data_IF_777482837802
#
_entry.id   IF_777482837802
#
_cell.length_a   1.000
_cell.length_b   1.000
_cell.length_c   1.000
_cell.angle_alpha   90.00
_cell.angle_beta   90.00
_cell.angle_gamma   90.00
#
_symmetry.space_group_name_H-M   'P 1'
#
loop_
_entity.id
_entity.type
_entity.pdbx_description
1 polymer ?
#
# COMPACT_ATOMS: atom_id res chain seq x y z
N UNK A 1 15.27 1.13 2.55
CA UNK A 1 14.91 1.82 3.44
C UNK A 1 14.66 4.11 3.36
N UNK A 2 15.65 3.90 2.70
CA UNK A 2 15.18 5.35 2.35
C UNK A 2 14.12 6.11 1.44
N UNK A 3 13.33 5.09 0.52
CA UNK A 3 12.24 5.44 -0.25
C UNK A 3 11.24 5.66 0.71
N UNK A 4 10.97 4.90 1.28
CA UNK A 4 10.00 4.28 2.18
C UNK A 4 9.54 5.30 3.47
N UNK A 5 10.69 6.15 3.79
CA UNK A 5 10.89 7.27 4.54
C UNK A 5 10.64 8.88 4.24
N UNK A 6 10.66 9.18 3.00
CA UNK A 6 10.66 10.37 2.36
C UNK A 6 9.43 10.56 1.31
N UNK A 7 8.31 9.54 1.77
CA UNK A 7 7.47 9.76 1.66
C UNK A 7 6.83 9.10 -0.14
N UNK A 8 7.67 8.38 -0.64
CA UNK A 8 8.01 7.94 -1.81
C UNK A 8 6.83 5.82 -1.61
N UNK A 9 6.51 5.67 -0.88
CA UNK A 9 6.73 4.58 -0.65
C UNK A 9 5.80 3.85 -1.60
N UNK A 10 4.90 3.59 -2.53
CA UNK A 10 4.85 3.86 -4.07
C UNK A 10 5.75 3.32 -4.99
N UNK A 11 6.57 3.91 -5.21
CA UNK A 11 7.84 4.54 -5.99
C UNK A 11 9.12 2.83 -5.49
N UNK A 12 8.67 3.18 -4.19
CA UNK A 12 9.99 1.96 -3.52
C UNK A 12 9.15 0.48 -3.73
N UNK A 13 7.90 0.26 -3.61
CA UNK A 13 7.25 -1.17 -3.43
C UNK A 13 7.46 -0.97 -5.33
N UNK A 14 6.94 -0.31 -6.16
CA UNK A 14 7.34 -0.60 -7.40
C UNK A 14 8.53 -1.73 -8.04
N UNK A 15 9.65 -0.51 -7.37
CA UNK A 15 10.67 -0.97 -7.51
C UNK A 15 11.72 -2.39 -7.18
N UNK A 16 10.85 -2.54 -5.88
CA UNK A 16 11.12 -4.06 -5.54
C UNK A 16 10.14 -4.94 -5.89
N UNK A 17 8.95 -5.08 -6.93
CA UNK A 17 8.40 -6.06 -7.25
C UNK A 17 9.19 -6.07 -8.63
N UNK A 18 9.54 -4.90 -9.31
CA UNK A 18 10.19 -4.88 -10.62
C UNK A 18 11.72 -5.67 -10.40
N UNK A 19 12.26 -5.70 -9.10
CA UNK A 19 13.69 -6.55 -9.01
C UNK A 19 13.15 -7.88 -8.34
N UNK A 20 12.05 -7.82 -7.67
CA UNK A 20 11.32 -9.61 -7.90
C UNK A 20 11.12 -9.91 -8.57
N UNK A 21 10.45 -9.14 -9.48
CA UNK A 21 10.69 -9.83 -11.05
C UNK A 21 11.64 -10.43 -12.22
N UNK A 22 12.64 -9.42 -11.95
CA UNK A 22 13.68 -9.09 -12.96
C UNK A 22 14.32 -10.69 -12.10
N UNK A 23 14.55 -10.52 -11.16
CA UNK A 23 14.98 -12.04 -10.48
C UNK A 23 14.94 -13.24 -10.78
N UNK A 24 13.35 -13.00 -10.23
CA UNK A 24 12.87 -14.70 -10.31
C UNK A 24 13.13 -15.07 -12.13
N UNK A 25 13.20 -14.20 -12.67
CA UNK A 25 13.12 -14.67 -14.76
C UNK A 25 14.99 -15.13 -14.55
N UNK A 26 15.61 -14.66 -13.69
CA UNK A 26 17.02 -14.70 -13.90
C UNK A 26 17.59 -16.42 -13.21
N UNK A 27 17.03 -16.27 -12.11
CA UNK A 27 17.42 -17.25 -11.02
C UNK A 27 16.31 -18.37 -10.76
N UNK A 28 14.92 -18.42 -11.19
CA UNK A 28 14.03 -19.44 -10.92
C UNK A 28 13.24 -19.25 -9.68
N UNK A 29 12.26 -20.03 -10.05
CA UNK A 29 11.47 -19.72 -8.71
C UNK A 29 11.24 -20.02 -7.51
N UNK A 30 12.41 -21.01 -7.18
CA UNK A 30 12.96 -21.63 -5.59
C UNK A 30 14.30 -21.00 -5.22
N UNK A 31 14.63 -19.67 -6.09
CA UNK A 31 15.68 -19.22 -5.56
C UNK A 31 15.93 -18.59 -3.95
N UNK A 32 16.78 -19.04 -3.05
CA UNK A 32 16.51 -18.48 -1.92
C UNK A 32 16.29 -16.53 -1.71
N UNK A 33 16.94 -15.88 -2.87
CA UNK A 33 17.03 -14.76 -2.97
C UNK A 33 15.41 -14.17 -3.54
N UNK A 34 15.01 -14.56 -4.01
CA UNK A 34 14.13 -14.63 -5.18
C UNK A 34 12.72 -15.09 -3.77
N UNK A 35 12.66 -16.19 -2.97
CA UNK A 35 11.52 -16.47 -1.88
C UNK A 35 11.78 -15.61 -0.95
N UNK A 36 13.16 -14.93 -0.22
CA UNK A 36 13.09 -13.65 0.93
C UNK A 36 12.39 -12.58 0.42
N UNK A 37 12.78 -12.18 -1.08
CA UNK A 37 11.90 -10.98 -1.68
C UNK A 37 10.43 -10.93 -1.81
N UNK A 38 9.87 -12.29 -2.57
CA UNK A 38 8.89 -12.22 -2.59
C UNK A 38 8.23 -12.21 -0.97
N UNK A 39 8.59 -13.21 0.05
CA UNK A 39 8.51 -12.67 1.53
C UNK A 39 8.56 -11.81 1.77
N UNK A 40 8.99 -10.71 1.41
CA UNK A 40 9.19 -8.97 2.21
C UNK A 40 8.30 -8.42 0.99
N UNK A 41 7.73 -8.76 0.41
CA UNK A 41 6.32 -8.04 -0.46
C UNK A 41 5.08 -8.18 -0.05
N UNK A 42 5.21 -9.58 0.50
CA UNK A 42 4.11 -10.57 1.16
C UNK A 42 4.01 -9.31 2.53
N UNK A 43 5.19 -9.58 3.46
CA UNK A 43 4.93 -8.98 4.76
C UNK A 43 4.91 -7.31 4.35
N UNK A 44 5.55 -6.39 3.40
CA UNK A 44 4.33 -4.90 3.37
C UNK A 44 3.34 -5.33 2.80
N UNK A 45 2.81 -5.97 2.35
CA UNK A 45 1.27 -6.41 1.39
C UNK A 45 0.41 -6.56 2.99
N UNK A 46 1.22 -7.36 4.02
CA UNK A 46 -0.11 -7.19 5.14
C UNK A 46 0.63 -5.59 5.64
N UNK A 47 -0.79 -5.03 5.83
CA UNK A 47 -1.10 -3.92 6.22
C UNK A 47 -0.57 -3.94 7.18
N UNK A 48 -0.53 -4.02 8.26
CA UNK A 48 -0.39 -4.17 10.06
C UNK A 48 1.21 -3.68 10.05
N UNK A 49 2.43 -3.95 9.10
CA UNK A 49 3.57 -4.02 8.50
C UNK A 49 3.56 -2.54 7.95
N UNK A 50 2.39 -2.24 7.06
CA UNK A 50 2.67 -1.04 6.43
C UNK A 50 2.34 0.42 7.27
N UNK A 51 1.26 0.03 8.38
CA UNK A 51 0.98 0.83 9.40
C UNK A 51 2.62 0.99 10.44
N UNK A 52 2.82 0.36 10.33
CA UNK A 52 4.49 -0.14 11.70
C UNK A 52 5.35 1.25 10.88
N UNK A 53 5.33 0.50 9.63
CA UNK A 53 6.60 1.75 9.17
C UNK A 53 6.45 2.86 8.88
N UNK A 54 5.05 3.31 8.74
CA UNK A 54 4.80 4.72 8.32
C UNK A 54 5.37 5.81 9.71
N UNK A 55 4.62 5.22 10.71
CA UNK A 55 4.65 5.89 12.21
C UNK A 55 6.34 5.84 12.78
N UNK A 56 7.53 5.66 12.28
CA UNK A 56 8.51 6.30 12.38
C UNK A 56 8.78 5.71 14.15
N UNK A 57 8.15 4.82 14.89
CA UNK A 57 8.55 4.91 15.70
C UNK A 57 8.03 3.32 16.46
N UNK A 58 8.92 2.44 16.69
CA UNK A 58 8.29 1.17 17.13
C UNK A 58 7.67 0.71 18.13
N UNK A 59 6.61 1.41 18.10
CA UNK A 59 5.34 1.53 19.04
C UNK A 59 4.05 0.76 18.34
N UNK A 60 3.56 -0.23 18.45
CA UNK A 60 2.79 -1.17 17.56
C UNK A 60 1.18 0.10 17.49
N UNK A 61 0.19 -0.03 16.97
CA UNK A 61 -0.93 1.04 17.00
C UNK A 61 -1.42 0.26 17.82
N UNK A 62 -1.38 1.25 19.09
CA UNK A 62 -2.42 1.81 19.61
C UNK A 62 -3.15 2.22 19.26
N UNK A 63 -4.74 1.51 18.53
CA UNK A 63 -5.33 2.33 17.45
C UNK A 63 -6.31 3.29 18.03
N UNK A 64 -5.49 5.11 18.61
CA UNK A 64 -6.49 5.93 18.98
C UNK A 64 -7.05 6.37 17.40
N UNK A 65 -8.25 5.80 16.55
CA UNK A 65 -8.45 5.86 15.73
C UNK A 65 -8.72 7.10 15.11
N UNK A 66 -8.73 8.77 16.22
CA UNK A 66 -8.65 9.78 15.84
C UNK A 66 -6.90 10.25 15.06
N UNK A 67 -5.88 9.86 15.87
CA UNK A 67 -5.10 9.96 15.51
C UNK A 67 -4.34 9.52 13.88
N UNK A 68 -5.03 8.14 13.34
CA UNK A 68 -5.11 7.59 12.10
C UNK A 68 -5.76 7.98 10.97
N UNK A 69 -6.65 8.69 11.89
CA UNK A 69 -8.00 9.23 10.38
C UNK A 69 -6.70 10.54 10.04
N UNK A 70 -6.99 11.64 10.51
CA UNK A 70 -5.60 12.58 10.03
C UNK A 70 -4.56 12.54 9.66
N UNK A 71 -3.80 11.52 10.10
CA UNK A 71 -2.64 11.15 9.33
C UNK A 71 -2.64 10.60 7.94
N UNK A 72 -3.64 9.84 7.98
CA UNK A 72 -3.88 9.08 6.84
C UNK A 72 -4.56 9.59 5.62
N UNK A 73 -5.55 10.44 5.79
CA UNK A 73 -6.44 11.16 5.04
C UNK A 73 -5.16 11.90 3.89
N UNK A 74 -4.72 13.07 4.89
CA UNK A 74 -3.69 13.86 3.82
C UNK A 74 -2.22 13.20 3.54
N UNK A 75 -1.58 12.25 4.03
CA UNK A 75 -0.79 11.48 3.33
C UNK A 75 -0.63 11.08 2.08
N UNK A 76 0.49 11.55 1.59
CA UNK A 76 0.58 11.44 0.21
C UNK A 76 1.44 10.01 0.04
N UNK A 77 1.76 8.72 -1.05
CA UNK A 77 2.64 7.69 -0.82
C UNK A 77 3.61 8.11 -1.94
N UNK A 78 3.17 9.25 -2.72
CA UNK A 78 3.85 9.51 -3.96
C UNK A 78 3.76 11.07 -4.78
N UNK A 79 4.15 11.65 -5.53
CA UNK A 79 4.00 13.06 -5.75
C UNK A 79 2.99 12.89 -6.75
N UNK A 80 1.98 11.76 -7.39
CA UNK A 80 0.86 11.81 -8.05
C UNK A 80 -0.05 12.12 -7.12
N UNK A 81 -0.65 12.03 -5.73
CA UNK A 81 -1.49 12.46 -4.25
C UNK A 81 -2.16 10.95 -4.38
N UNK A 82 -1.69 9.75 -4.42
CA UNK A 82 -1.73 8.58 -4.30
C UNK A 82 -1.88 8.44 -2.92
N UNK A 83 -2.74 8.21 -2.03
CA UNK A 83 -3.24 8.03 -0.25
C UNK A 83 -3.04 6.64 -0.31
N UNK A 84 -3.16 6.10 0.69
CA UNK A 84 -3.68 5.04 1.49
C UNK A 84 -4.54 4.27 0.91
N UNK A 85 -5.75 4.57 0.74
CA UNK A 85 -6.90 4.00 0.32
C UNK A 85 -6.95 3.89 -1.61
N UNK A 86 -6.06 4.47 -2.37
CA UNK A 86 -6.19 4.63 -3.47
C UNK A 86 -4.53 3.61 -3.72
N UNK A 87 -3.72 3.07 -2.70
CA UNK A 87 -2.67 1.96 -2.85
C UNK A 87 -3.02 0.56 -2.55
N UNK A 88 -3.95 0.44 -1.40
CA UNK A 88 -4.38 -0.93 -0.90
C UNK A 88 -5.63 -1.34 -1.78
N UNK A 89 -6.12 -0.40 -2.90
CA UNK A 89 -7.50 -0.34 -3.87
C UNK A 89 -6.69 -1.35 -4.99
N UNK A 90 -5.17 -0.45 -5.50
CA UNK A 90 -4.40 -0.79 -6.80
C UNK A 90 -4.36 -2.36 -6.42
N UNK A 91 -3.83 -2.91 -5.52
CA UNK A 91 -3.38 -3.97 -5.05
C UNK A 91 -4.03 -5.06 -4.73
N UNK A 92 -5.29 -4.89 -4.77
CA UNK A 92 -6.55 -5.52 -4.45
C UNK A 92 -6.75 -6.27 -3.46
N UNK A 93 -6.70 -5.27 -2.35
CA UNK A 93 -6.50 -5.78 -0.78
C UNK A 93 -8.05 -5.52 -0.19
N UNK A 94 -8.74 -6.77 -0.41
CA UNK A 94 -9.98 -6.30 -0.04
C UNK A 94 -10.18 -5.67 1.56
N UNK A 95 -9.64 -6.88 2.53
CA UNK A 95 -9.40 -6.52 3.84
C UNK A 95 -8.83 -5.14 4.33
N UNK A 96 -7.55 -4.92 3.50
CA UNK A 96 -6.85 -3.36 4.08
C UNK A 96 -8.10 -2.12 3.48
N UNK A 97 -8.88 -2.42 2.92
CA UNK A 97 -9.96 -1.76 2.07
C UNK A 97 -11.10 -1.41 3.33
N UNK A 98 -11.32 -2.47 3.55
CA UNK A 98 -12.30 -2.32 4.64
C UNK A 98 -11.47 -1.78 6.17
N UNK A 99 -10.52 -2.20 6.48
CA UNK A 99 -10.31 -1.64 7.56
C UNK A 99 -10.02 0.33 7.50
N UNK A 100 -9.41 0.80 5.93
CA UNK A 100 -9.36 1.89 5.43
C UNK A 100 -10.95 2.41 5.74
N UNK A 101 -11.75 2.28 5.29
CA UNK A 101 -13.00 2.66 5.67
C UNK A 101 -13.66 2.41 6.67
N UNK A 102 -12.83 1.35 7.45
CA UNK A 102 -13.29 1.73 9.39
C UNK A 102 -12.90 2.39 10.48
N UNK A 103 -11.48 3.09 9.83
CA UNK A 103 -10.97 4.06 10.18
C UNK A 103 -11.50 5.69 9.80
N UNK A 104 -12.40 5.26 8.74
CA UNK A 104 -13.19 7.21 8.30
C UNK A 104 -12.48 7.83 7.59
N UNK A 105 -11.20 7.10 6.53
CA UNK A 105 -10.15 7.79 5.39
C UNK A 105 -11.64 8.35 4.30
N UNK A 106 -11.20 9.78 3.44
CA UNK A 106 -12.07 10.07 3.14
C UNK A 106 -12.09 9.34 1.40
N UNK A 107 -12.78 8.77 1.42
CA UNK A 107 -12.85 7.89 0.05
C UNK A 107 -12.90 9.03 -1.30
N UNK A 108 -13.54 9.71 -1.27
CA UNK A 108 -13.96 10.95 -2.32
C UNK A 108 -12.56 11.54 -2.79
N UNK A 109 -11.29 11.41 -2.44
CA UNK A 109 -10.09 11.78 -2.29
C UNK A 109 -9.32 11.14 -3.58
N UNK A 110 -9.04 12.08 -4.46
CA UNK A 110 -8.78 11.85 -5.30
C UNK A 110 -6.76 12.14 -5.79
N UNK A 111 -6.36 11.18 -6.89
CA UNK A 111 -4.87 11.40 -7.10
C UNK A 111 -5.06 12.54 -7.90
N UNK A 112 -3.79 13.31 -8.47
CA UNK A 112 -3.80 14.23 -9.04
C UNK A 112 -4.49 14.39 -10.88
N UNK A 113 -4.54 12.60 -11.34
CA UNK A 113 -5.17 12.37 -12.36
C UNK A 113 -6.51 12.57 -12.10
N UNK A 114 -7.19 12.86 -10.95
CA UNK A 114 -9.03 12.60 -11.08
C UNK A 114 -9.46 11.38 -10.88
N UNK A 115 -8.17 10.75 -10.18
CA UNK A 115 -8.60 9.14 -10.01
C UNK A 115 -9.03 8.96 -8.78
N UNK A 116 -10.56 8.35 -8.01
CA UNK A 116 -10.58 7.87 -6.91
C UNK A 116 -9.71 6.19 -6.74
N UNK A 117 -9.82 5.77 -5.36
CA UNK A 117 -9.56 4.53 -4.97
C UNK A 117 -10.02 3.57 -6.03
N UNK A 118 -11.84 3.82 -6.50
CA UNK A 118 -12.72 3.20 -6.96
C UNK A 118 -12.42 2.94 -8.59
N UNK A 119 -11.96 3.94 -9.02
CA UNK A 119 -11.19 4.02 -10.19
C UNK A 119 -10.37 3.59 -10.57
N UNK A 120 -9.65 2.76 -9.55
CA UNK A 120 -8.28 2.22 -9.73
C UNK A 120 -8.53 1.24 -9.56
N UNK A 121 -9.32 0.44 -8.37
CA UNK A 121 -9.66 -1.10 -8.26
C UNK A 121 -11.13 -1.74 -9.48
N UNK A 122 -11.39 -0.69 -10.24
CA UNK A 122 -12.49 -1.31 -11.42
C UNK A 122 -11.08 -1.81 -12.74
N UNK A 123 -10.45 -0.26 -12.89
CA UNK A 123 -9.42 -0.42 -13.47
C UNK A 123 -8.32 -1.82 -13.38
N UNK A 124 -8.53 -2.37 -12.38
CA UNK A 124 -7.09 -3.28 -12.15
C UNK A 124 -8.35 -4.50 -12.49
N UNK A 125 -9.23 -4.65 -12.32
CA UNK A 125 -10.81 -6.08 -11.84
C UNK A 125 -10.33 -5.99 -10.92
N UNK A 126 -10.22 -5.54 -9.58
CA UNK A 126 -10.65 -6.12 -8.30
C UNK A 126 -12.13 -5.48 -7.82
N UNK A 127 -12.97 -6.55 -8.42
CA UNK A 127 -14.16 -6.29 -8.17
C UNK A 127 -14.59 -6.89 -6.66
N UNK A 128 -13.87 -7.54 -6.09
CA UNK A 128 -13.97 -7.33 -4.57
C UNK A 128 -13.88 -5.89 -3.71
N UNK A 129 -13.36 -4.91 -3.99
CA UNK A 129 -13.18 -3.59 -3.95
C UNK A 129 -14.38 -2.66 -4.28
N UNK A 130 -15.14 -3.08 -5.37
CA UNK A 130 -16.17 -2.46 -6.36
C UNK A 130 -16.84 -2.28 -5.47
N UNK A 131 -17.29 -3.62 -4.87
CA UNK A 131 -18.57 -4.35 -4.23
C UNK A 131 -18.89 -3.91 -2.66
N UNK A 132 -17.75 -3.43 -2.10
CA UNK A 132 -17.79 -2.66 -0.63
C UNK A 132 -18.24 -1.55 -0.16
#
# INVERSE_FOLDING_TARGET
TLLFSSGKFSEGFEILKRIGAKQKAVLGENDSKVLEIEQTIEKLRDGVNFFYLLTSSGKAPNPIASHIQDTYQFQTFDSEGTTFLHFVASEGHTSLVNYALKIGINVMTVTNRGNTALHIAASKGHTEITDL
#
